data_IF_511506069502
#
_entry.id   IF_511506069502
#
_cell.length_a   1.000
_cell.length_b   1.000
_cell.length_c   1.000
_cell.angle_alpha   90.00
_cell.angle_beta   90.00
_cell.angle_gamma   90.00
#
_symmetry.space_group_name_H-M   'P 1'
#
loop_
_entity.id
_entity.type
_entity.pdbx_description
1 polymer ?
#
# COMPACT_ATOMS: atom_id res chain seq x y z
N UNK A 1 -13.35 -7.50 0.05
CA UNK A 1 -12.91 -6.12 0.52
C UNK A 1 -13.82 -5.14 0.69
N UNK A 2 -13.89 -4.13 1.78
CA UNK A 2 -14.76 -2.78 1.44
C UNK A 2 -14.95 -1.78 0.54
N UNK A 3 -16.00 -1.51 -0.47
CA UNK A 3 -16.01 -0.94 -1.60
C UNK A 3 -16.91 0.46 -1.89
N UNK A 4 -16.88 1.30 -2.75
CA UNK A 4 -17.45 2.44 -2.76
C UNK A 4 -18.33 2.15 -3.80
N UNK A 5 -19.40 2.99 -2.83
CA UNK A 5 -20.69 2.78 -3.78
C UNK A 5 -20.46 4.00 -5.17
N UNK A 6 -21.07 3.44 -6.33
CA UNK A 6 -20.48 4.05 -7.67
C UNK A 6 -20.62 5.47 -7.62
N UNK A 7 -21.87 6.31 -6.82
CA UNK A 7 -21.79 7.80 -6.50
C UNK A 7 -20.58 8.25 -5.69
N UNK A 8 -20.16 7.69 -4.52
CA UNK A 8 -18.98 7.89 -3.65
C UNK A 8 -18.03 7.72 -4.84
N UNK A 9 -17.90 6.53 -5.21
CA UNK A 9 -16.53 6.23 -6.22
C UNK A 9 -16.36 7.49 -7.70
N UNK A 10 -16.78 8.03 -7.68
CA UNK A 10 -17.10 9.02 -8.93
C UNK A 10 -17.08 10.40 -8.04
N UNK A 11 -17.09 10.63 -7.06
CA UNK A 11 -16.80 12.21 -6.23
C UNK A 11 -15.51 11.58 -5.76
N UNK A 12 -14.63 10.40 -5.31
CA UNK A 12 -13.39 9.99 -5.66
C UNK A 12 -12.27 10.84 -6.57
N UNK A 13 -12.88 10.05 -7.60
CA UNK A 13 -12.27 9.91 -8.85
C UNK A 13 -12.14 11.29 -9.23
N UNK A 14 -13.34 11.92 -9.25
CA UNK A 14 -13.52 13.37 -9.55
C UNK A 14 -12.25 14.47 -8.67
N UNK A 15 -12.18 14.13 -7.31
CA UNK A 15 -11.65 15.09 -6.98
C UNK A 15 -9.95 14.63 -7.08
N UNK A 16 -9.31 12.82 -7.21
CA UNK A 16 -7.97 12.91 -7.96
C UNK A 16 -8.17 13.55 -9.16
N UNK A 17 -9.07 13.66 -10.47
CA UNK A 17 -8.92 13.81 -11.89
C UNK A 17 -8.72 15.41 -11.71
N UNK A 18 -9.09 16.46 -10.59
CA UNK A 18 -9.06 17.97 -10.35
C UNK A 18 -7.50 17.81 -10.28
N UNK A 19 -7.04 17.21 -9.14
CA UNK A 19 -5.90 17.38 -8.55
C UNK A 19 -4.67 16.67 -10.20
N UNK A 20 -4.95 16.11 -10.67
CA UNK A 20 -4.03 15.65 -11.89
C UNK A 20 -3.92 16.82 -12.55
N UNK A 21 -5.37 17.07 -13.25
CA UNK A 21 -5.42 18.30 -14.31
C UNK A 21 -5.06 19.40 -14.00
N UNK A 22 -4.47 19.94 -12.67
CA UNK A 22 -4.18 21.24 -12.15
C UNK A 22 -2.44 20.91 -12.10
N UNK A 23 -2.19 19.28 -11.74
CA UNK A 23 -0.61 19.15 -12.53
C UNK A 23 -0.24 19.54 -13.57
N UNK A 24 -0.84 19.00 -14.43
CA UNK A 24 -0.80 18.87 -15.92
C UNK A 24 -1.23 19.92 -16.69
N UNK A 25 -1.78 20.87 -15.96
CA UNK A 25 -1.95 22.46 -16.36
C UNK A 25 -0.77 23.16 -15.89
N UNK A 26 -0.14 23.10 -14.98
CA UNK A 26 1.59 23.58 -14.74
C UNK A 26 2.21 23.15 -15.26
N UNK A 27 2.45 21.55 -15.23
CA UNK A 27 3.11 20.94 -16.72
C UNK A 27 3.23 21.87 -17.92
N UNK A 28 2.13 22.08 -18.43
CA UNK A 28 2.01 22.52 -19.98
C UNK A 28 3.17 23.18 -20.54
N UNK A 29 3.44 24.64 -19.31
CA UNK A 29 4.12 25.53 -20.26
C UNK A 29 6.31 25.61 -19.74
N UNK A 30 6.38 24.03 -19.55
CA UNK A 30 7.81 23.50 -19.55
C UNK A 30 8.29 22.43 -20.31
N UNK A 31 7.44 22.41 -21.34
CA UNK A 31 7.58 21.33 -22.44
C UNK A 31 7.37 20.36 -22.50
N UNK A 32 7.83 19.36 -23.67
CA UNK A 32 7.86 17.68 -23.97
C UNK A 32 8.21 16.79 -22.73
N UNK A 33 9.07 17.07 -21.94
CA UNK A 33 9.78 16.00 -20.94
C UNK A 33 8.22 16.73 -19.87
N UNK A 34 8.11 17.82 -19.26
CA UNK A 34 7.26 18.07 -18.19
C UNK A 34 6.05 17.60 -18.67
N UNK A 35 5.56 17.63 -19.44
CA UNK A 35 3.99 16.74 -20.23
C UNK A 35 4.29 15.78 -20.06
N UNK A 36 5.00 14.76 -20.86
CA UNK A 36 5.30 13.55 -20.80
C UNK A 36 5.56 12.79 -18.94
N UNK A 37 6.02 13.85 -18.66
CA UNK A 37 6.20 13.69 -16.89
C UNK A 37 4.65 13.65 -16.10
N UNK A 38 3.58 14.46 -15.93
CA UNK A 38 2.37 14.43 -16.00
C UNK A 38 1.51 13.58 -16.56
N UNK A 39 1.68 13.23 -17.73
CA UNK A 39 1.04 11.99 -18.04
C UNK A 39 1.49 10.77 -18.04
N UNK A 40 2.82 10.28 -17.47
CA UNK A 40 2.76 9.52 -16.51
C UNK A 40 2.36 8.90 -15.11
N UNK A 41 2.02 10.00 -14.41
CA UNK A 41 1.67 10.12 -13.48
C UNK A 41 0.16 10.15 -13.15
N UNK A 42 -0.45 10.86 -14.09
CA UNK A 42 -2.04 10.90 -14.68
C UNK A 42 -2.05 9.16 -14.37
N UNK A 43 -1.72 8.37 -15.68
CA UNK A 43 -1.65 7.12 -16.07
C UNK A 43 -1.35 6.29 -14.60
N UNK A 44 -0.55 6.58 -13.62
CA UNK A 44 0.11 5.83 -12.71
C UNK A 44 -1.31 5.96 -11.58
N UNK A 45 -2.05 6.96 -11.47
CA UNK A 45 -2.95 7.04 -10.50
C UNK A 45 -4.48 6.63 -11.24
N UNK A 46 -4.48 6.24 -12.54
CA UNK A 46 -6.14 6.17 -12.96
C UNK A 46 -7.01 4.95 -13.15
N UNK A 47 -6.33 3.96 -12.47
CA UNK A 47 -6.58 2.46 -11.83
C UNK A 47 -6.54 2.25 -10.43
N UNK A 48 -7.55 1.52 -9.79
CA UNK A 48 -7.54 1.11 -8.69
C UNK A 48 -8.72 0.80 -7.82
N UNK A 49 -8.70 -0.34 -7.08
CA UNK A 49 -9.91 -0.47 -6.18
C UNK A 49 -10.16 0.04 -5.17
N UNK A 50 -9.73 1.60 -5.20
CA UNK A 50 -9.79 2.72 -4.25
C UNK A 50 -10.22 2.32 -2.89
N UNK A 51 -9.11 1.54 -2.49
CA UNK A 51 -9.28 0.82 -0.80
C UNK A 51 -9.13 2.04 0.03
N UNK A 52 -8.17 2.46 0.11
CA UNK A 52 -7.75 3.99 0.84
C UNK A 52 -9.06 4.57 1.20
N UNK A 53 -9.70 5.59 0.28
CA UNK A 53 -10.69 6.44 0.10
C UNK A 53 -11.98 5.72 0.64
N UNK A 54 -12.00 4.22 0.36
CA UNK A 54 -12.95 3.35 0.72
C UNK A 54 -12.78 3.69 2.34
N UNK A 55 -12.21 3.10 3.21
CA UNK A 55 -11.91 2.95 4.09
C UNK A 55 -11.84 4.34 4.80
N UNK A 56 -11.68 5.58 4.26
CA UNK A 56 -12.17 6.98 4.54
C UNK A 56 -13.09 7.68 4.78
N UNK A 57 -14.15 7.25 3.54
CA UNK A 57 -15.41 7.14 3.70
C UNK A 57 -16.17 6.69 4.61
N UNK A 58 -15.68 4.87 4.49
CA UNK A 58 -16.81 4.09 5.57
C UNK A 58 -16.41 4.56 7.02
N UNK A 59 -15.72 4.80 7.65
CA UNK A 59 -15.14 5.38 8.48
C UNK A 59 -15.98 6.28 9.01
N UNK A 60 -16.07 7.58 8.10
CA UNK A 60 -16.26 8.59 8.36
C UNK A 60 -17.75 8.50 8.44
N UNK A 61 -18.81 8.13 7.81
CA UNK A 61 -20.06 7.39 8.16
C UNK A 61 -20.20 6.40 9.24
N UNK A 62 -19.14 5.74 9.55
CA UNK A 62 -19.19 4.96 10.91
C UNK A 62 -19.28 6.18 11.88
N UNK A 63 -19.03 6.90 12.16
CA UNK A 63 -18.49 7.67 13.27
C UNK A 63 -19.69 9.18 13.13
N UNK A 64 -20.65 8.67 12.12
CA UNK A 64 -21.87 9.11 11.71
C UNK A 64 -21.79 10.67 11.24
N UNK A 65 -20.89 10.66 10.18
CA UNK A 65 -20.69 12.06 9.40
C UNK A 65 -22.12 12.03 8.10
N UNK A 66 -21.96 13.20 7.99
CA UNK A 66 -23.10 13.38 6.90
C UNK A 66 -22.30 13.21 5.27
N UNK A 67 -22.08 12.30 4.47
CA UNK A 67 -21.16 12.63 2.98
C UNK A 67 -22.14 13.46 2.19
N UNK A 68 -23.22 13.74 2.40
CA UNK A 68 -24.31 15.10 1.29
C UNK A 68 -23.67 16.34 1.95
N UNK A 69 -23.21 16.59 3.34
CA UNK A 69 -22.91 17.91 3.81
C UNK A 69 -21.26 18.16 3.94
N UNK A 70 -20.46 17.19 3.48
CA UNK A 70 -18.95 17.08 4.10
C UNK A 70 -18.10 17.35 2.84
N UNK A 71 -18.26 18.27 2.04
CA UNK A 71 -17.44 18.21 0.24
C UNK A 71 -15.96 17.93 0.97
N UNK A 72 -15.48 18.40 2.17
CA UNK A 72 -13.56 18.13 2.25
C UNK A 72 -13.68 16.67 2.51
N UNK A 73 -14.70 15.69 2.63
CA UNK A 73 -14.39 14.17 2.90
C UNK A 73 -13.51 13.81 1.06
N UNK A 74 -14.04 13.99 0.30
CA UNK A 74 -13.41 13.69 -1.13
C UNK A 74 -12.41 14.64 -1.70
N UNK A 75 -12.02 15.12 -0.86
CA UNK A 75 -10.73 15.80 -1.37
C UNK A 75 -9.80 15.17 -0.17
N UNK A 76 -9.70 15.11 1.06
CA UNK A 76 -8.83 14.05 2.00
C UNK A 76 -9.15 12.76 1.62
N UNK A 77 -10.31 12.01 1.23
CA UNK A 77 -10.60 10.28 0.51
C UNK A 77 -9.40 10.57 -0.92
N UNK A 78 -9.66 11.44 -1.33
CA UNK A 78 -8.39 11.44 -2.73
C UNK A 78 -7.21 11.85 -2.12
N UNK A 79 -6.53 12.40 -1.54
CA UNK A 79 -5.23 12.48 -0.48
C UNK A 79 -4.43 11.32 -0.11
N UNK A 80 -5.44 10.28 0.32
CA UNK A 80 -5.05 8.98 0.29
C UNK A 80 -4.83 7.85 -0.53
N UNK A 81 -5.48 8.16 -1.74
CA UNK A 81 -4.89 7.47 -3.16
C UNK A 81 -3.89 8.37 -3.75
N UNK A 82 -3.57 9.40 -4.27
CA UNK A 82 -2.52 10.08 -4.32
C UNK A 82 -1.51 9.70 -3.39
N UNK A 83 -0.97 9.69 -2.07
CA UNK A 83 -0.39 8.81 -1.53
C UNK A 83 -0.06 8.17 -2.02
N UNK A 84 -1.02 6.79 -1.67
CA UNK A 84 -0.56 5.58 -2.33
C UNK A 84 0.13 5.40 -3.45
N UNK A 85 -0.60 6.03 -3.97
CA UNK A 85 0.36 6.14 -5.81
C UNK A 85 1.68 6.95 -6.11
N UNK A 86 2.02 7.81 -4.58
CA UNK A 86 3.36 8.20 -4.80
C UNK A 86 4.22 7.39 -4.58
N UNK A 87 3.67 6.39 -2.86
CA UNK A 87 4.13 5.10 -2.46
C UNK A 87 4.76 4.59 -3.66
N UNK A 88 3.55 3.76 -4.59
CA UNK A 88 4.11 2.71 -5.35
C UNK A 88 4.84 3.29 -6.35
N UNK A 89 4.86 4.53 -7.09
CA UNK A 89 5.78 5.00 -7.95
C UNK A 89 7.13 4.80 -7.05
N UNK A 90 7.19 5.37 -5.66
CA UNK A 90 8.87 4.98 -4.80
C UNK A 90 9.00 3.83 -5.02
N UNK A 91 8.36 2.72 -4.89
CA UNK A 91 8.43 1.51 -4.34
C UNK A 91 9.23 0.57 -6.27
N UNK A 92 8.17 0.85 -7.10
CA UNK A 92 8.77 0.62 -8.26
C UNK A 92 9.92 1.14 -8.45
N UNK A 93 10.41 2.05 -8.04
CA UNK A 93 11.85 2.32 -8.12
C UNK A 93 13.03 1.95 -7.42
N UNK A 94 12.71 1.59 -6.22
CA UNK A 94 13.50 0.87 -5.17
C UNK A 94 13.51 -0.87 -5.65
N UNK A 95 12.59 -0.62 -5.62
CA UNK A 95 12.80 -2.22 -6.33
C UNK A 95 13.03 -2.98 -8.44
N UNK A 96 13.46 -1.78 -8.27
CA UNK A 96 13.67 -1.55 -9.96
C UNK A 96 12.95 -2.22 -11.00
N UNK A 97 11.30 -2.23 -10.65
CA UNK A 97 10.25 -2.41 -11.58
C UNK A 97 10.30 -1.60 -12.80
N UNK A 98 10.18 -2.00 -13.87
CA UNK A 98 9.40 -1.29 -15.25
C UNK A 98 8.32 -1.51 -15.41
N UNK A 99 7.38 -1.88 -15.01
CA UNK A 99 6.06 -2.50 -15.32
C UNK A 99 5.56 -2.38 -14.07
N UNK A 100 3.89 -2.69 -13.92
CA UNK A 100 3.11 -2.58 -12.84
C UNK A 100 2.10 -2.97 -13.60
N UNK A 101 1.18 -4.48 -13.05
CA UNK A 101 -0.09 -4.66 -13.59
C UNK A 101 -0.31 -5.15 -15.28
N UNK A 102 1.29 -5.47 -15.62
CA UNK A 102 1.29 -5.54 -17.17
C UNK A 102 1.31 -3.79 -18.37
N UNK A 103 1.38 -2.78 -17.36
CA UNK A 103 1.37 -1.72 -18.13
C UNK A 103 2.76 -1.22 -17.45
N UNK A 104 3.74 -0.51 -18.53
CA UNK A 104 4.87 0.15 -17.96
C UNK A 104 4.39 1.37 -16.63
N UNK A 105 5.10 1.24 -16.05
CA UNK A 105 5.43 2.48 -15.04
C UNK A 105 5.95 3.66 -15.00
N UNK A 106 5.96 4.29 -14.06
CA UNK A 106 6.68 5.97 -14.41
C UNK A 106 8.47 5.86 -15.09
N UNK A 107 8.98 4.65 -14.45
CA UNK A 107 10.29 4.35 -14.93
C UNK A 107 9.97 3.93 -15.99
N UNK A 108 9.51 2.92 -16.33
CA UNK A 108 9.42 2.32 -17.94
C UNK A 108 8.95 2.74 -19.13
N UNK A 109 8.10 4.12 -18.72
CA UNK A 109 7.73 4.98 -19.99
C UNK A 109 8.76 5.81 -20.10
N UNK A 110 10.19 5.97 -19.10
CA UNK A 110 11.04 7.01 -19.22
C UNK A 110 12.26 6.12 -19.78
N UNK A 111 11.85 5.02 -19.52
CA UNK A 111 13.58 4.56 -20.49
C UNK A 111 12.99 4.37 -21.61
N UNK A 112 11.35 4.05 -22.39
CA UNK A 112 11.14 4.22 -23.45
C UNK A 112 11.56 5.18 -24.07
N UNK A 113 11.33 6.03 -23.25
CA UNK A 113 11.66 8.14 -23.90
C UNK A 113 12.62 7.77 -23.94
N UNK A 114 13.65 7.63 -23.23
CA UNK A 114 15.20 7.95 -22.92
C UNK A 114 15.51 6.96 -24.28
N UNK A 115 15.35 5.62 -24.48
CA UNK A 115 15.90 4.96 -25.99
C UNK A 115 15.31 5.84 -27.05
N UNK A 116 14.94 6.12 -27.30
CA UNK A 116 13.72 7.07 -28.38
C UNK A 116 14.55 8.57 -28.60
N UNK A 117 15.04 9.09 -28.22
CA UNK A 117 16.36 9.93 -28.54
C UNK A 117 17.72 9.64 -28.29
N UNK A 118 17.90 8.32 -28.40
CA UNK A 118 19.17 8.25 -28.54
C UNK A 118 20.12 7.87 -26.83
N UNK A 119 19.59 7.92 -26.15
CA UNK A 119 20.12 7.85 -24.50
C UNK A 119 20.91 6.65 -24.81
N UNK A 120 22.44 6.43 -23.86
CA UNK A 120 22.80 4.87 -23.78
C UNK A 120 22.37 4.38 -22.56
N UNK A 121 22.57 3.17 -22.26
CA UNK A 121 21.72 1.94 -20.94
C UNK A 121 22.07 2.84 -19.92
N UNK A 122 23.33 4.03 -19.95
CA UNK A 122 23.23 4.88 -18.62
C UNK A 122 22.81 5.81 -18.29
N UNK A 123 22.63 6.46 -19.38
CA UNK A 123 21.62 7.53 -19.45
C UNK A 123 20.02 7.36 -19.68
N UNK A 124 19.81 6.63 -19.86
CA UNK A 124 18.67 5.80 -19.96
C UNK A 124 17.90 5.33 -18.41
N UNK A 125 18.59 4.99 -17.81
CA UNK A 125 18.60 4.77 -16.05
C UNK A 125 18.75 5.87 -15.71
N UNK A 126 19.68 6.65 -15.64
CA UNK A 126 19.63 8.11 -15.04
C UNK A 126 18.12 9.33 -15.33
N UNK A 127 17.91 8.61 -16.35
CA UNK A 127 16.27 9.91 -17.05
C UNK A 127 15.17 8.80 -16.37
N UNK A 128 15.34 7.86 -15.99
CA UNK A 128 14.17 6.64 -15.88
C UNK A 128 14.02 7.17 -14.05
N UNK A 129 15.09 6.99 -13.21
CA UNK A 129 14.52 7.32 -12.20
C UNK A 129 14.57 8.61 -11.62
N UNK A 130 15.35 9.62 -12.31
CA UNK A 130 14.90 10.81 -11.93
C UNK A 130 13.12 10.84 -12.33
N UNK A 131 13.01 10.47 -13.20
CA UNK A 131 11.45 10.48 -13.75
C UNK A 131 10.44 9.90 -12.41
N UNK A 132 10.68 9.08 -11.61
CA UNK A 132 10.25 8.08 -11.05
C UNK A 132 10.56 9.09 -9.47
N UNK A 133 11.66 9.34 -9.22
CA UNK A 133 11.67 10.30 -7.66
C UNK A 133 11.31 11.69 -8.27
N UNK A 134 11.25 12.15 -9.15
CA UNK A 134 10.27 13.56 -9.62
C UNK A 134 8.83 13.31 -9.53
N UNK A 135 8.69 12.31 -10.09
CA UNK A 135 6.67 11.89 -9.81
C UNK A 135 6.62 11.73 -8.84
N UNK A 136 6.83 10.71 -7.96
CA UNK A 136 6.56 10.80 -6.63
C UNK A 136 6.68 11.75 -5.53
N UNK A 137 7.17 12.61 -5.82
CA UNK A 137 7.47 13.81 -5.13
C UNK A 137 6.09 14.73 -5.60
N UNK A 138 5.62 14.65 -6.75
CA UNK A 138 4.79 15.77 -7.23
C UNK A 138 3.83 14.90 -6.88
N UNK A 139 3.30 13.71 -6.72
CA UNK A 139 2.07 13.07 -5.66
C UNK A 139 2.11 13.41 -4.29
N UNK A 140 3.19 13.40 -3.61
CA UNK A 140 3.35 13.67 -2.18
C UNK A 140 2.51 14.91 -1.91
N UNK A 141 3.10 16.02 -2.30
CA UNK A 141 2.69 16.99 -3.15
C UNK A 141 1.43 17.39 -3.05
N UNK A 142 0.92 16.86 -3.98
CA UNK A 142 -0.38 16.91 -4.21
C UNK A 142 -1.35 16.57 -3.42
N UNK A 143 -1.45 15.26 -2.86
CA UNK A 143 -2.06 14.77 -1.54
C UNK A 143 -1.95 15.59 -0.14
N UNK A 144 -0.64 16.11 -0.44
CA UNK A 144 -0.64 17.39 1.19
C UNK A 144 -1.47 18.41 0.55
N UNK A 145 -1.07 18.88 -0.73
CA UNK A 145 -2.40 19.86 -1.02
C UNK A 145 -3.55 19.77 -0.73
N UNK A 146 -4.19 18.13 -1.19
CA UNK A 146 -5.39 18.26 -1.11
C UNK A 146 -6.20 18.45 0.39
N UNK A 147 -5.25 17.63 1.36
CA UNK A 147 -5.64 18.30 2.66
C UNK A 147 -5.22 19.56 3.21
N UNK A 148 -4.52 20.31 2.46
CA UNK A 148 -4.08 21.58 3.19
C UNK A 148 -5.56 22.87 2.37
N UNK A 149 -6.42 22.79 1.53
CA UNK A 149 -6.72 23.31 0.63
C UNK A 149 -8.45 22.89 0.56
N UNK A 150 -8.38 21.91 1.36
CA UNK A 150 -9.62 21.32 1.74
C UNK A 150 -10.36 22.39 2.21
N UNK A 151 -12.08 22.04 2.61
CA UNK A 151 -12.63 23.18 3.65
C UNK A 151 -12.89 22.49 4.59
N UNK A 152 -12.07 22.67 5.25
CA UNK A 152 -11.86 22.31 6.85
C UNK A 152 -11.60 23.35 7.83
N UNK A 153 -12.17 23.05 9.30
CA UNK A 153 -11.60 24.08 10.21
C UNK A 153 -9.91 23.46 10.56
N UNK A 154 -9.55 24.83 11.75
CA UNK A 154 -8.16 24.79 11.79
C UNK A 154 -7.79 23.69 12.34
N UNK A 155 -8.64 23.36 13.24
CA UNK A 155 -8.58 21.94 14.10
C UNK A 155 -8.21 20.27 13.64
N UNK A 156 -10.02 20.42 12.62
CA UNK A 156 -9.93 19.80 11.66
C UNK A 156 -8.40 19.36 10.22
N UNK A 157 -7.91 20.12 10.24
CA UNK A 157 -6.69 20.62 9.28
C UNK A 157 -5.24 19.95 9.89
N UNK A 158 -5.07 20.36 11.28
CA UNK A 158 -4.03 20.12 11.81
C UNK A 158 -3.77 18.91 12.40
N UNK A 159 -5.20 18.02 12.79
CA UNK A 159 -4.89 16.91 13.00
C UNK A 159 -5.43 15.88 11.65
N UNK A 160 -5.49 16.22 10.43
CA UNK A 160 -4.97 15.50 9.67
C UNK A 160 -3.24 15.77 8.35
N UNK A 161 -3.05 16.75 9.12
CA UNK A 161 -1.95 16.57 8.96
C UNK A 161 -0.79 15.94 9.54
N UNK A 162 -1.56 16.10 10.56
CA UNK A 162 -0.58 15.09 12.50
C UNK A 162 -1.22 13.23 11.49
N UNK A 163 -2.44 13.31 11.13
CA UNK A 163 -2.50 11.67 10.63
C UNK A 163 -1.74 11.20 9.22
N UNK A 164 -1.57 12.53 8.86
CA UNK A 164 -0.45 12.53 6.79
C UNK A 164 0.89 12.44 7.08
N UNK A 165 1.36 13.37 8.15
CA UNK A 165 2.63 13.29 8.57
C UNK A 165 2.84 11.79 8.89
N UNK A 166 2.33 11.59 9.96
CA UNK A 166 2.75 9.57 10.52
C UNK A 166 2.36 8.76 9.10
N UNK A 167 2.00 9.00 8.48
CA UNK A 167 1.62 7.85 7.59
C UNK A 167 2.78 8.08 6.44
N UNK A 168 3.40 9.69 6.16
CA UNK A 168 4.37 9.35 5.47
C UNK A 168 5.94 9.24 5.58
N UNK A 169 6.04 9.21 7.41
CA UNK A 169 7.05 9.21 7.55
C UNK A 169 7.81 7.60 8.25
N UNK A 170 6.41 7.20 8.80
CA UNK A 170 6.46 5.96 9.22
C UNK A 170 7.01 4.85 8.26
N UNK A 171 6.18 5.08 6.78
CA UNK A 171 5.93 4.48 5.35
C UNK A 171 7.16 4.24 5.19
N UNK A 172 7.86 6.01 4.95
CA UNK A 172 9.14 5.61 4.26
C UNK A 172 10.35 5.09 5.34
N UNK A 173 10.42 4.80 6.77
CA UNK A 173 11.04 4.83 7.91
C UNK A 173 10.99 2.91 7.39
N UNK A 174 9.67 2.53 7.04
CA UNK A 174 9.17 0.95 6.81
C UNK A 174 10.22 0.37 5.07
N UNK A 175 9.80 1.57 4.33
CA UNK A 175 10.50 0.96 3.37
C UNK A 175 11.74 1.01 2.73
N UNK A 176 12.60 1.86 3.61
CA UNK A 176 13.86 1.37 3.81
C UNK A 176 14.20 0.72 4.54
N UNK A 177 14.09 0.26 6.02
CA UNK A 177 14.12 -1.10 6.45
C UNK A 177 13.97 -2.04 5.54
N UNK A 178 13.21 -2.40 4.71
CA UNK A 178 12.28 -3.02 3.90
C UNK A 178 13.92 -3.26 2.95
N UNK A 179 14.57 -2.29 2.10
CA UNK A 179 15.32 -1.95 1.50
C UNK A 179 16.74 -2.60 2.12
N UNK A 180 17.13 -2.07 3.45
CA UNK A 180 18.41 -2.86 4.23
C UNK A 180 17.74 -4.13 4.44
N UNK A 181 16.86 -4.40 4.45
CA UNK A 181 16.72 -6.09 4.59
C UNK A 181 17.07 -6.87 3.56
N UNK A 182 16.40 -6.13 2.23
CA UNK A 182 16.92 -6.94 1.14
C UNK A 182 18.74 -6.90 0.38
N UNK A 183 18.91 -6.08 1.45
CA UNK A 183 20.79 -5.83 0.71
C UNK A 183 21.75 -6.43 1.67
N UNK A 184 21.14 -7.11 2.91
CA UNK A 184 21.96 -7.78 3.75
C UNK A 184 22.60 -9.33 3.16
N UNK A 185 23.47 -9.66 3.51
CA UNK A 185 23.71 -11.24 3.58
C UNK A 185 23.15 -12.01 4.03
N UNK A 186 22.99 -11.32 5.43
CA UNK A 186 21.67 -12.57 6.45
C UNK A 186 20.65 -11.97 6.46
N UNK A 187 20.02 -13.28 6.67
CA UNK A 187 18.09 -13.07 7.12
C UNK A 187 17.82 -12.06 7.72
N UNK A 188 17.03 -10.71 8.11
CA UNK A 188 16.80 -10.82 9.28
C UNK A 188 15.55 -11.57 10.12
N UNK A 189 15.43 -11.20 11.72
CA UNK A 189 14.81 -12.22 12.21
C UNK A 189 12.96 -11.45 12.31
N UNK A 190 12.38 -13.02 12.26
CA UNK A 190 10.87 -12.59 12.23
C UNK A 190 10.47 -11.05 12.59
N UNK A 191 10.84 -10.42 13.48
CA UNK A 191 10.31 -9.55 14.35
C UNK A 191 10.37 -8.67 13.86
N UNK A 192 12.22 -8.31 12.96
CA UNK A 192 12.31 -7.24 11.86
C UNK A 192 11.68 -6.69 10.56
N UNK A 193 11.47 -7.87 9.88
CA UNK A 193 10.73 -8.26 9.31
C UNK A 193 8.66 -8.19 9.23
N UNK A 194 8.76 -8.45 10.44
CA UNK A 194 7.40 -8.11 10.95
C UNK A 194 6.81 -6.26 10.90
N UNK A 195 8.18 -6.05 11.29
CA UNK A 195 8.01 -4.25 11.73
C UNK A 195 7.86 -3.55 10.56
N UNK A 196 8.97 -3.86 10.11
CA UNK A 196 9.21 -3.48 7.98
C UNK A 196 7.44 -3.54 7.54
N UNK A 197 7.19 -5.01 7.55
CA UNK A 197 5.96 -5.13 6.89
C UNK A 197 5.11 -3.74 7.41
N UNK A 198 4.71 -4.08 8.89
CA UNK A 198 4.02 -3.08 9.38
C UNK A 198 4.06 -1.76 9.43
N UNK A 199 5.27 -1.01 9.23
CA UNK A 199 5.41 0.46 9.03
C UNK A 199 5.49 0.62 7.11
N UNK A 200 5.79 -0.09 6.76
CA UNK A 200 6.10 0.44 4.96
C UNK A 200 4.11 0.09 4.78
N UNK A 201 3.32 -0.81 5.31
CA UNK A 201 2.05 -0.73 4.78
C UNK A 201 1.25 -0.31 5.28
N UNK A 202 0.66 -1.15 6.63
CA UNK A 202 -0.25 -0.79 7.52
C UNK A 202 -0.69 0.18 8.03
N UNK A 203 0.27 1.30 8.62
CA UNK A 203 -0.20 2.58 8.68
C UNK A 203 -0.80 3.56 7.91
N UNK A 204 -0.48 3.52 6.79
CA UNK A 204 -0.93 4.79 5.39
C UNK A 204 -2.00 3.78 4.78
N UNK A 205 -2.25 2.55 4.90
CA UNK A 205 -3.08 1.45 3.83
C UNK A 205 -4.58 1.73 5.06
N UNK A 206 -4.27 1.38 6.22
CA UNK A 206 -5.53 1.01 6.80
C UNK A 206 -5.66 2.59 8.08
N UNK A 207 -4.38 2.39 8.94
CA UNK A 207 -4.47 3.20 10.23
C UNK A 207 -4.92 4.89 9.57
N UNK A 208 -4.02 4.94 8.89
CA UNK A 208 -4.24 6.75 8.22
C UNK A 208 -5.90 7.07 7.98
N UNK A 209 -6.29 6.53 7.24
CA UNK A 209 -7.99 6.42 6.02
C UNK A 209 -8.60 6.64 7.20
N UNK A 210 -8.60 5.57 7.98
CA UNK A 210 -9.62 4.82 8.93
C UNK A 210 -9.78 6.17 10.03
N UNK A 211 -8.56 6.60 10.63
CA UNK A 211 -8.72 7.54 11.38
C UNK A 211 -8.38 9.06 10.74
N UNK A 212 -8.61 9.26 9.23
CA UNK A 212 -8.64 10.75 8.67
C UNK A 212 -10.55 10.72 8.88
N UNK A 213 -11.25 9.71 8.49
CA UNK A 213 -12.60 9.35 8.02
C UNK A 213 -13.08 9.88 9.86
N UNK A 214 -12.36 9.61 10.46
CA UNK A 214 -12.96 9.57 12.22
C UNK A 214 -12.76 10.99 12.56
N UNK A 215 -11.76 11.64 12.41
CA UNK A 215 -11.46 13.17 12.22
C UNK A 215 -12.32 14.05 11.86
N UNK A 216 -12.81 13.65 10.31
CA UNK A 216 -13.58 14.48 9.66
C UNK A 216 -15.04 14.13 10.19
N UNK A 217 -15.72 13.12 11.03
CA UNK A 217 -16.79 13.01 11.85
C UNK A 217 -16.96 13.56 13.05
N UNK A 218 -15.71 14.42 13.09
CA UNK A 218 -15.18 15.17 15.08
C UNK A 218 -15.37 14.50 16.10
N UNK A 219 -14.83 13.01 15.63
CA UNK A 219 -14.40 11.94 16.77
C UNK A 219 -13.18 12.70 17.50
N UNK A 220 -13.14 12.72 18.99
CA UNK A 220 -12.24 12.97 20.01
C UNK A 220 -11.03 12.24 20.58
N UNK A 221 -11.71 10.70 20.47
CA UNK A 221 -10.85 9.36 21.02
C UNK A 221 -10.33 8.61 19.56
N UNK A 222 -9.18 8.27 19.45
CA UNK A 222 -9.09 7.64 18.17
C UNK A 222 -8.17 6.45 18.45
N UNK A 223 -7.59 5.87 19.99
CA UNK A 223 -6.50 5.01 20.54
C UNK A 223 -7.20 3.32 20.20
N UNK A 224 -8.55 3.16 20.19
CA UNK A 224 -9.16 2.06 19.81
C UNK A 224 -9.00 1.67 18.53
N UNK A 225 -9.64 2.70 17.91
CA UNK A 225 -9.51 2.56 16.44
C UNK A 225 -8.12 2.75 15.68
N UNK A 226 -7.08 2.97 16.08
CA UNK A 226 -6.44 2.87 15.70
C UNK A 226 -5.27 1.65 15.69
N UNK A 227 -5.51 1.00 17.26
CA UNK A 227 -5.02 -0.20 17.42
C UNK A 227 -5.73 -1.40 16.79
N UNK A 228 -6.76 -0.68 16.81
CA UNK A 228 -7.84 -2.25 16.04
C UNK A 228 -6.92 -2.04 14.05
N UNK A 229 -7.10 -0.82 13.52
CA UNK A 229 -6.82 -0.49 12.07
C UNK A 229 -5.18 -0.96 12.21
N UNK A 230 -3.95 -0.72 12.66
CA UNK A 230 -2.81 -1.63 12.94
C UNK A 230 -2.69 -2.84 12.92
N UNK A 231 -3.45 -3.49 13.47
CA UNK A 231 -3.63 -5.04 14.01
C UNK A 231 -4.34 -5.77 12.49
N UNK A 232 -5.69 -4.49 11.69
CA UNK A 232 -5.99 -5.15 10.14
C UNK A 232 -4.85 -4.76 9.16
N UNK A 233 -4.19 -4.23 9.33
CA UNK A 233 -3.49 -3.63 8.31
C UNK A 233 -2.34 -4.70 8.37
N UNK A 234 -1.63 -5.04 9.18
CA UNK A 234 -0.53 -6.02 9.35
C UNK A 234 -1.32 -7.52 8.85
N UNK A 235 -2.19 -8.00 9.36
CA UNK A 235 -3.03 -9.08 8.96
C UNK A 235 -3.37 -8.72 7.48
N UNK A 236 -3.96 -7.97 6.83
CA UNK A 236 -3.35 -7.65 5.58
C UNK A 236 -2.62 -7.83 4.61
N UNK A 237 -1.12 -7.34 4.94
CA UNK A 237 0.01 -7.16 4.67
C UNK A 237 0.39 -8.95 4.81
N UNK A 238 0.03 -9.55 5.79
CA UNK A 238 0.72 -11.26 5.90
C UNK A 238 0.03 -11.97 4.93
N UNK A 239 -1.60 -11.33 5.36
CA UNK A 239 -2.33 -12.06 3.53
C UNK A 239 -2.02 -11.94 2.42
N UNK A 240 -1.51 -10.66 2.02
CA UNK A 240 -0.66 -10.14 0.76
C UNK A 240 0.78 -11.02 0.53
N UNK A 241 1.69 -11.20 1.70
CA UNK A 241 2.28 -12.61 1.05
C UNK A 241 2.16 -13.86 0.97
N UNK A 242 1.44 -14.27 2.13
CA UNK A 242 0.55 -15.81 1.42
C UNK A 242 0.23 -15.86 0.21
N UNK A 243 -0.73 -14.27 -0.63
CA UNK A 243 -1.13 -14.69 -1.71
C UNK A 243 0.20 -14.42 -2.76
N UNK A 244 1.10 -13.31 -2.28
CA UNK A 244 2.32 -13.38 -3.37
C UNK A 244 3.21 -14.86 -3.63
N UNK A 245 3.24 -15.66 -2.55
CA UNK A 245 3.57 -17.29 -2.51
C UNK A 245 2.59 -18.33 -2.79
N UNK A 246 1.60 -18.34 -2.00
CA UNK A 246 0.46 -19.56 -2.42
C UNK A 246 -0.87 -18.98 -3.68
N UNK A 247 -0.85 -17.95 -3.47
CA UNK A 247 -2.72 -17.32 -4.61
C UNK A 247 -2.14 -17.81 -5.79
N UNK A 248 -3.57 -17.81 -5.91
CA UNK A 248 -3.76 -18.09 -7.58
C UNK A 248 -3.42 -16.69 -8.61
N UNK A 249 -3.36 -16.67 -9.63
CA UNK A 249 -2.98 -15.83 -10.80
C UNK A 249 -4.45 -14.24 -10.27
N UNK A 250 -5.46 -15.05 -10.36
CA UNK A 250 -6.79 -13.71 -9.96
C UNK A 250 -6.23 -13.14 -8.89
N UNK A 251 -5.99 -13.93 -7.43
CA UNK A 251 -6.07 -13.46 -5.86
C UNK A 251 -4.30 -12.54 -6.62
N UNK A 252 -3.37 -12.95 -6.84
CA UNK A 252 -2.28 -11.92 -6.86
C UNK A 252 -2.29 -10.58 -7.68
N UNK A 253 -2.78 -10.66 -8.92
CA UNK A 253 -3.40 -10.00 -9.78
C UNK A 253 -1.63 -10.05 -10.98
N UNK A 254 -0.96 -10.83 -10.41
CA UNK A 254 0.35 -11.38 -11.03
C UNK A 254 0.59 -13.02 -11.30
N UNK A 255 1.68 -13.65 -11.43
CA UNK A 255 2.56 -15.03 -11.90
C UNK A 255 1.81 -15.56 -10.28
N UNK A 256 2.00 -16.74 -9.87
CA UNK A 256 1.41 -17.40 -8.85
C UNK A 256 3.53 -17.37 -8.12
N UNK A 257 3.28 -17.12 -6.95
CA UNK A 257 5.11 -17.53 -6.50
C UNK A 257 5.96 -16.16 -7.00
N UNK A 258 5.52 -15.17 -7.19
CA UNK A 258 6.36 -14.03 -8.07
C UNK A 258 7.14 -13.65 -6.78
N UNK A 259 6.82 -13.39 -5.46
CA UNK A 259 7.84 -13.40 -4.68
C UNK A 259 8.86 -14.07 -4.08
N UNK A 260 9.01 -15.64 -4.50
CA UNK A 260 9.74 -16.09 -4.12
C UNK A 260 10.74 -16.39 -5.72
N UNK A 261 10.15 -15.94 -6.45
CA UNK A 261 11.13 -15.41 -8.12
C UNK A 261 11.67 -14.22 -7.54
N UNK A 262 11.45 -13.39 -7.07
CA UNK A 262 11.85 -11.76 -6.80
C UNK A 262 12.72 -12.37 -5.59
N UNK A 263 12.89 -13.45 -4.71
CA UNK A 263 13.70 -13.53 -3.62
C UNK A 263 13.46 -12.94 -2.53
N UNK A 264 12.17 -12.27 -2.48
CA UNK A 264 11.28 -11.21 -1.21
C UNK A 264 11.70 -11.75 0.28
N UNK A 265 12.07 -11.07 0.81
CA UNK A 265 12.66 -11.78 2.49
C UNK A 265 11.25 -11.14 3.44
N UNK A 266 10.24 -12.25 3.11
CA UNK A 266 9.03 -12.25 4.08
C UNK A 266 8.96 -12.56 4.86
N UNK A 267 8.26 -11.90 6.41
CA UNK A 267 8.05 -13.04 7.51
C UNK A 267 7.75 -14.64 7.43
N UNK A 268 7.14 -15.12 5.94
CA UNK A 268 6.65 -16.20 5.28
C UNK A 268 7.91 -16.92 5.86
N UNK A 269 9.36 -16.42 5.03
CA UNK A 269 10.74 -16.90 4.84
C UNK A 269 11.44 -16.98 6.02
N UNK A 270 10.81 -15.97 6.66
CA UNK A 270 11.77 -16.10 8.52
C UNK A 270 11.38 -17.26 9.47
N UNK A 271 10.29 -17.09 9.22
CA UNK A 271 9.15 -18.42 9.93
C UNK A 271 9.78 -19.78 9.16
N UNK A 272 10.21 -20.12 8.18
CA UNK A 272 10.65 -21.04 7.80
C UNK A 272 12.33 -21.42 8.05
N UNK A 273 13.30 -20.59 7.95
CA UNK A 273 14.36 -20.12 9.17
C UNK A 273 14.17 -20.90 9.86
N UNK A 274 13.58 -20.52 10.95
CA UNK A 274 13.54 -20.73 12.16
C UNK A 274 12.91 -22.93 12.52
N UNK A 275 12.84 -23.32 11.48
CA UNK A 275 12.77 -25.17 11.10
C UNK A 275 13.36 -25.80 11.09
N UNK A 276 13.78 -26.79 11.29
CA UNK A 276 14.79 -27.78 11.00
C UNK A 276 14.89 -27.80 9.31
N UNK A 277 13.32 -27.47 8.79
CA UNK A 277 13.80 -27.96 6.99
C UNK A 277 14.15 -26.51 6.58
N UNK A 278 14.97 -25.46 7.25
CA UNK A 278 15.28 -24.69 6.38
C UNK A 278 16.27 -25.30 5.47
N UNK A 279 17.37 -26.03 5.38
CA UNK A 279 18.22 -26.69 4.70
C UNK A 279 17.68 -26.52 2.98
N UNK A 280 16.62 -27.27 3.27
CA UNK A 280 15.53 -27.83 2.32
C UNK A 280 14.87 -27.02 1.25
N UNK A 281 14.54 -25.58 2.05
CA UNK A 281 13.81 -24.72 1.94
C UNK A 281 14.44 -24.09 1.07
N UNK A 282 15.77 -23.69 2.07
CA UNK A 282 16.90 -22.22 1.15
C UNK A 282 17.32 -23.14 -0.30
N UNK A 283 17.56 -24.70 -0.28
CA UNK A 283 17.97 -25.08 -1.29
C UNK A 283 17.14 -24.66 -2.41
N UNK A 284 15.40 -24.82 -2.32
CA UNK A 284 14.37 -24.66 -3.36
C UNK A 284 14.24 -23.39 -3.76
N UNK A 285 14.56 -22.54 -2.53
CA UNK A 285 14.39 -20.93 -2.97
C UNK A 285 15.68 -20.96 -3.93
N UNK A 286 16.90 -21.10 -3.41
CA UNK A 286 18.03 -20.45 -4.29
C UNK A 286 17.59 -20.94 -5.96
N UNK A 287 17.06 -21.54 -6.75
CA UNK A 287 16.26 -22.15 -7.61
C UNK A 287 14.88 -21.60 -7.91
N UNK A 288 14.44 -20.99 -7.20
CA UNK A 288 12.98 -20.23 -7.37
C UNK A 288 12.84 -19.30 -9.05
N UNK A 289 13.73 -18.20 -8.61
CA UNK A 289 13.79 -17.59 -10.51
C UNK A 289 14.10 -18.54 -11.08
N UNK A 290 14.66 -19.70 -11.61
CA UNK A 290 14.54 -20.46 -12.96
C UNK A 290 13.28 -21.06 -13.70
N UNK A 291 11.85 -21.18 -12.82
CA UNK A 291 10.88 -21.13 -13.73
C UNK A 291 9.58 -21.89 -12.61
N UNK A 292 8.93 -22.30 -13.29
CA UNK A 292 7.59 -22.59 -12.76
C UNK A 292 7.46 -24.16 -11.93
N UNK A 293 8.38 -24.30 -12.14
CA UNK A 293 8.25 -26.17 -11.26
C UNK A 293 9.39 -25.92 -10.17
N UNK A 294 10.27 -24.79 -10.27
CA UNK A 294 11.42 -24.70 -9.04
C UNK A 294 10.20 -23.73 -7.96
N UNK A 295 9.42 -22.87 -8.36
CA UNK A 295 8.55 -22.31 -7.75
C UNK A 295 7.84 -23.46 -6.90
N UNK A 296 7.05 -24.41 -7.70
CA UNK A 296 6.24 -25.24 -7.06
C UNK A 296 7.17 -25.97 -5.81
N UNK A 297 8.08 -26.43 -6.28
CA UNK A 297 9.31 -26.70 -5.15
C UNK A 297 9.17 -25.85 -3.98
N UNK A 298 10.06 -24.74 -3.95
CA UNK A 298 9.95 -23.77 -2.75
C UNK A 298 8.33 -24.17 -2.00
N UNK A 299 7.44 -23.86 -3.02
CA UNK A 299 5.89 -24.00 -2.05
C UNK A 299 6.40 -25.08 -0.99
N UNK A 300 5.97 -26.25 -1.69
CA UNK A 300 6.11 -27.25 -0.70
C UNK A 300 7.07 -27.83 0.43
N UNK A 301 8.28 -27.32 -0.21
CA UNK A 301 9.27 -27.15 1.46
C UNK A 301 9.10 -26.20 2.13
N UNK A 302 8.26 -25.61 1.90
CA UNK A 302 7.56 -23.93 2.88
C UNK A 302 6.61 -24.69 3.50
N UNK A 303 5.06 -25.46 2.96
CA UNK A 303 4.17 -25.56 3.66
C UNK A 303 4.58 -26.89 4.22
N UNK A 304 5.91 -27.94 3.54
CA UNK A 304 6.30 -28.82 5.00
C UNK A 304 6.95 -28.72 5.89
N UNK A 305 7.55 -27.01 5.96
CA UNK A 305 8.20 -26.60 6.86
C UNK A 305 7.49 -25.65 8.23
N UNK A 306 6.09 -25.97 7.89
CA UNK A 306 5.08 -25.60 8.60
C UNK A 306 4.91 -23.78 8.94
N UNK A 307 5.88 -23.22 8.31
CA UNK A 307 6.03 -22.19 7.87
C UNK A 307 4.48 -21.26 7.47
N UNK A 308 3.68 -22.09 6.55
CA UNK A 308 2.56 -21.41 6.39
C UNK A 308 2.11 -21.21 7.04
N UNK A 309 1.57 -22.58 8.11
CA UNK A 309 0.50 -22.63 8.88
C UNK A 309 0.72 -21.07 10.16
N UNK A 310 2.37 -21.08 10.40
CA UNK A 310 2.81 -20.00 11.42
C UNK A 310 2.78 -18.90 11.19
N UNK A 311 2.37 -18.41 9.76
CA UNK A 311 2.17 -17.06 8.98
C UNK A 311 0.46 -17.30 9.31
N UNK A 312 -0.57 -17.75 8.85
CA UNK A 312 -1.65 -18.45 8.57
C UNK A 312 -2.34 -17.88 10.42
N UNK A 313 -1.27 -18.37 11.34
CA UNK A 313 -1.58 -18.25 12.97
C UNK A 313 -1.59 -16.84 13.27
N UNK A 314 -0.71 -16.21 12.89
CA UNK A 314 0.18 -14.64 13.12
C UNK A 314 -1.33 -13.89 12.43
N UNK A 315 -1.47 -14.27 11.29
CA UNK A 315 -2.77 -13.39 10.72
C UNK A 315 -3.90 -13.50 11.47
N UNK A 316 -4.57 -14.92 11.87
CA UNK A 316 -5.74 -14.67 13.01
C UNK A 316 -5.14 -14.47 14.72
N UNK A 317 -4.36 -14.08 15.14
CA UNK A 317 -3.89 -13.38 16.09
C UNK A 317 -4.27 -11.77 15.83
N UNK A 318 -3.51 -11.18 14.46
CA UNK A 318 -3.76 -9.87 14.57
C UNK A 318 -5.41 -9.51 14.46
N UNK A 319 -5.92 -10.39 13.66
CA UNK A 319 -7.79 -10.49 13.35
C UNK A 319 -8.40 -10.16 15.00
N UNK A 320 -7.89 -11.82 16.20
CA UNK A 320 -8.27 -11.43 17.39
C UNK A 320 -7.86 -10.27 17.66
N UNK A 321 -6.96 -9.47 17.55
CA UNK A 321 -6.53 -7.88 18.80
C UNK A 321 -7.49 -7.24 17.52
N UNK A 322 -7.53 -6.86 16.61
CA UNK A 322 -8.74 -6.10 15.77
C UNK A 322 -9.99 -6.26 16.20
N UNK A 323 -10.06 -7.39 16.30
CA UNK A 323 -11.47 -7.56 16.94
C UNK A 323 -11.93 -7.21 18.51
N UNK A 324 -10.85 -7.68 19.41
CA UNK A 324 -10.84 -6.85 20.46
C UNK A 324 -10.58 -5.39 20.80
N UNK A 325 -9.49 -4.80 19.98
CA UNK A 325 -9.71 -3.27 20.60
C UNK A 325 -10.75 -2.91 19.63
N UNK A 326 -11.68 -3.52 18.67
CA UNK A 326 -13.12 -2.59 18.33
C UNK A 326 -14.15 -3.07 19.28
N UNK A 327 -13.98 -4.04 20.41
CA UNK A 327 -15.27 -4.03 21.47
C UNK A 327 -14.77 -2.93 22.43
N UNK A 328 -13.80 -1.75 22.47
CA UNK A 328 -13.91 -0.66 23.15
C UNK A 328 -15.14 -0.12 23.04
N UNK A 329 -15.57 0.27 24.22
CA UNK A 329 -17.05 1.02 24.80
C UNK A 329 -16.48 2.46 23.88
N UNK A 330 -15.19 3.23 23.60
CA UNK A 330 -14.99 4.59 22.79
C UNK A 330 -15.65 4.46 21.69
N UNK A 331 -15.99 3.32 21.05
CA UNK A 331 -16.36 3.45 19.80
C UNK A 331 -17.58 2.92 19.30
N UNK A 332 -18.13 3.84 18.64
CA UNK A 332 -19.50 3.82 17.98
C UNK A 332 -19.81 2.68 17.16
N UNK A 333 -21.46 2.20 17.78
CA UNK A 333 -21.34 0.53 17.36
C UNK A 333 -21.12 0.08 15.82
N UNK A 334 -21.04 1.43 14.63
CA UNK A 334 -21.05 1.54 13.40
C UNK A 334 -19.58 1.11 13.34
N UNK A 335 -18.79 1.75 14.06
CA UNK A 335 -17.52 1.91 13.62
C UNK A 335 -17.20 0.24 14.18
N UNK A 336 -17.94 -0.44 15.26
CA UNK A 336 -17.25 -1.52 15.66
C UNK A 336 -17.81 -2.61 14.36
N UNK A 337 -18.57 -2.70 13.61
CA UNK A 337 -19.21 -3.25 12.92
C UNK A 337 -18.43 -3.07 11.34
N UNK A 338 -17.86 -2.33 11.24
CA UNK A 338 -16.89 -2.03 10.26
C UNK A 338 -16.03 -2.59 10.27
N UNK A 339 -15.15 -2.56 11.24
CA UNK A 339 -13.62 -3.10 11.85
C UNK A 339 -14.05 -4.61 11.53
N UNK A 340 -14.94 -5.47 12.39
CA UNK A 340 -15.34 -6.59 11.96
C UNK A 340 -15.63 -6.85 10.88
N UNK A 341 -16.43 -6.35 9.68
CA UNK A 341 -16.21 -6.72 8.34
C UNK A 341 -15.11 -6.73 7.65
N UNK A 342 -14.17 -5.63 7.92
CA UNK A 342 -13.10 -5.66 7.70
C UNK A 342 -12.34 -6.96 7.96
N UNK A 343 -12.19 -7.05 9.25
CA UNK A 343 -11.48 -8.50 9.78
C UNK A 343 -12.00 -9.55 8.91
N UNK A 344 -13.43 -10.08 8.77
CA UNK A 344 -13.94 -11.17 7.90
C UNK A 344 -13.63 -10.71 6.78
N UNK A 345 -13.01 -9.90 5.83
CA UNK A 345 -12.73 -9.78 4.25
C UNK A 345 -11.40 -9.65 4.41
N UNK A 346 -10.36 -9.20 5.05
CA UNK A 346 -9.22 -10.11 5.29
C UNK A 346 -8.82 -11.55 5.24
N UNK A 347 -9.55 -11.63 6.79
CA UNK A 347 -9.77 -13.16 6.43
C UNK A 347 -10.04 -14.01 5.27
N UNK A 348 -10.98 -14.00 4.77
CA UNK A 348 -11.72 -14.73 3.87
C UNK A 348 -10.64 -14.63 2.19
N UNK A 349 -9.40 -13.39 2.43
CA UNK A 349 -8.45 -13.75 1.17
C UNK A 349 -7.49 -14.47 1.34
N UNK A 350 -7.17 -15.16 2.58
CA UNK A 350 -6.17 -16.78 2.91
C UNK A 350 -6.10 -17.29 1.31
N UNK A 351 -5.15 -17.70 0.73
CA UNK A 351 -5.35 -18.37 0.32
C UNK A 351 -5.84 -20.06 0.18
#
# INVERSE_FOLDING_TARGET
MIELSDAHRARVDAAIDRALARLTARCAPHGDGAQALAAAVSASAADGKRLRPALVVASFTAFGGDTAATPALWDVAAAFEILHTALLVHDDLIDRDVERRGILNVAGRFRERAHAYGADDRGTATVADAAAVLAGDLLLFEATRLVATAALTDDERDQLFAVLDEAILVSAVGELADAEHAARADLPDAHALLTAAHDKTAVYSFRAPLRAGAVLAGATSHAALSDAAAALGLAFQLVDDLIGTFGSRRQAGRDPGADLREAKRTPLIALARQTDAWPRVSDALAVAHTGPIAVRRAQREIEASGARVGLEELVHDNLRRARAHASSAELPPQAVVLLAALADAIERRIP
#
